data_IF_935643048032
#
_entry.id   IF_935643048032
#
_cell.length_a   1.000
_cell.length_b   1.000
_cell.length_c   1.000
_cell.angle_alpha   90.00
_cell.angle_beta   90.00
_cell.angle_gamma   90.00
#
_symmetry.space_group_name_H-M   'P 1'
#
loop_
_entity.id
_entity.type
_entity.pdbx_description
1 polymer ?
#
# COMPACT_ATOMS: atom_id res chain seq x y z
N UNK A 1 -23.02 -11.92 4.73
CA UNK A 1 -22.26 -12.19 3.99
C UNK A 1 -20.90 -11.92 4.97
N UNK A 2 -20.33 -12.08 5.81
CA UNK A 2 -19.24 -12.04 6.78
C UNK A 2 -18.01 -11.10 5.80
N UNK A 3 -17.37 -10.51 6.50
CA UNK A 3 -15.84 -10.21 6.02
C UNK A 3 -14.93 -11.54 6.19
N UNK A 4 -15.23 -12.57 6.65
CA UNK A 4 -14.18 -13.88 6.33
C UNK A 4 -14.59 -14.55 5.12
N UNK A 5 -16.36 -14.79 5.00
CA UNK A 5 -16.88 -15.09 3.77
C UNK A 5 -16.40 -14.42 2.61
N UNK A 6 -16.47 -13.52 2.74
CA UNK A 6 -15.94 -12.49 1.37
C UNK A 6 -14.41 -12.74 1.29
N UNK A 7 -13.86 -12.42 2.07
CA UNK A 7 -12.29 -13.03 1.84
C UNK A 7 -11.88 -14.49 1.26
N UNK A 8 -12.40 -14.93 1.99
CA UNK A 8 -11.91 -16.59 1.59
C UNK A 8 -12.35 -16.71 -0.10
N UNK A 9 -13.70 -16.08 -0.10
CA UNK A 9 -13.76 -16.25 -1.80
C UNK A 9 -13.02 -14.95 -2.44
N UNK A 10 -12.44 -14.08 -2.08
CA UNK A 10 -11.43 -12.90 -2.89
C UNK A 10 -10.49 -14.21 -3.14
N UNK A 11 -9.32 -14.41 -1.61
CA UNK A 11 -8.44 -15.21 -1.74
C UNK A 11 -8.31 -15.91 -2.81
N UNK A 12 -9.43 -17.34 -2.88
CA UNK A 12 -9.75 -18.25 -3.94
C UNK A 12 -9.39 -17.54 -5.40
N UNK A 13 -9.90 -16.15 -5.81
CA UNK A 13 -9.90 -15.66 -7.04
C UNK A 13 -8.20 -15.55 -7.50
N UNK A 14 -7.69 -14.82 -6.43
CA UNK A 14 -6.24 -14.23 -6.10
C UNK A 14 -5.42 -15.19 -6.13
N UNK A 15 -5.60 -16.74 -5.72
CA UNK A 15 -4.76 -17.91 -5.87
C UNK A 15 -4.58 -18.51 -7.16
N UNK A 16 -6.18 -18.35 -8.19
CA UNK A 16 -6.15 -18.67 -9.13
C UNK A 16 -5.55 -18.06 -10.36
N UNK A 17 -5.99 -17.02 -10.38
CA UNK A 17 -5.89 -15.80 -11.49
C UNK A 17 -4.09 -15.01 -11.17
N UNK A 18 -3.64 -14.67 -9.58
CA UNK A 18 -3.15 -14.01 -9.44
C UNK A 18 -1.49 -14.38 -9.94
N UNK A 19 -1.04 -15.36 -10.79
CA UNK A 19 -0.04 -16.12 -11.09
C UNK A 19 0.24 -15.66 -12.78
N UNK A 20 -0.83 -15.56 -13.28
CA UNK A 20 -1.42 -15.35 -14.63
C UNK A 20 -1.45 -13.64 -15.04
N UNK A 21 -1.97 -12.86 -13.88
CA UNK A 21 -2.23 -11.54 -13.78
C UNK A 21 -0.32 -10.97 -13.28
N UNK A 22 0.07 -11.54 -12.38
CA UNK A 22 1.37 -11.16 -12.52
C UNK A 22 2.48 -10.90 -14.02
N UNK A 23 2.16 -12.49 -14.32
CA UNK A 23 3.09 -12.68 -15.51
C UNK A 23 2.93 -12.15 -16.84
N UNK A 24 1.58 -11.69 -16.63
CA UNK A 24 0.89 -10.67 -18.06
C UNK A 24 1.17 -9.85 -18.24
N UNK A 25 1.29 -9.16 -16.76
CA UNK A 25 1.83 -7.44 -16.16
C UNK A 25 2.71 -6.98 -16.87
N UNK A 26 3.77 -8.09 -16.60
CA UNK A 26 5.37 -7.92 -16.62
C UNK A 26 5.50 -7.77 -18.17
N UNK A 27 4.56 -8.50 -19.05
CA UNK A 27 4.61 -8.54 -20.97
C UNK A 27 4.05 -7.27 -21.22
N UNK A 28 3.64 -6.17 -20.75
CA UNK A 28 2.94 -5.20 -21.28
C UNK A 28 4.35 -4.01 -21.59
N UNK A 29 3.46 -2.62 -21.85
CA UNK A 29 4.27 -1.64 -22.02
C UNK A 29 4.40 -0.92 -20.43
N UNK A 30 3.89 -1.66 -19.46
CA UNK A 30 3.95 -0.84 -17.82
C UNK A 30 4.74 -1.70 -17.12
N UNK A 31 5.46 -3.06 -17.48
CA UNK A 31 6.18 -3.46 -16.46
C UNK A 31 6.53 -3.26 -15.25
N UNK A 32 7.51 -2.30 -15.12
CA UNK A 32 7.24 -1.65 -13.57
C UNK A 32 6.80 -1.25 -12.69
N UNK A 33 5.62 -0.56 -13.60
CA UNK A 33 4.42 -0.22 -12.57
C UNK A 33 3.39 -1.08 -12.40
N UNK A 34 3.19 -2.16 -13.30
CA UNK A 34 2.11 -3.25 -13.17
C UNK A 34 2.96 -4.48 -11.55
N UNK A 35 4.26 -4.38 -12.10
CA UNK A 35 5.22 -5.27 -11.25
C UNK A 35 4.60 -4.59 -9.67
N UNK A 36 4.58 -3.29 -9.58
CA UNK A 36 4.86 -3.02 -8.02
C UNK A 36 3.14 -2.69 -7.53
N UNK A 37 2.50 -2.49 -8.73
CA UNK A 37 0.87 -3.25 -8.23
C UNK A 37 0.81 -4.12 -7.55
N UNK A 38 0.82 -5.32 -8.30
CA UNK A 38 1.40 -6.74 -8.21
C UNK A 38 1.65 -7.08 -6.77
N UNK A 39 2.95 -6.48 -6.35
CA UNK A 39 3.64 -6.56 -5.20
C UNK A 39 2.65 -5.66 -3.77
N UNK A 40 1.94 -5.16 -4.36
CA UNK A 40 0.87 -4.17 -3.21
C UNK A 40 -0.29 -5.67 -3.02
N UNK A 41 -0.77 -5.93 -3.92
CA UNK A 41 -1.47 -7.32 -3.68
C UNK A 41 -1.09 -8.11 -2.77
N UNK A 42 0.09 -8.58 -2.98
CA UNK A 42 0.70 -9.43 -1.65
C UNK A 42 0.84 -9.14 -0.43
N UNK A 43 1.74 -7.77 -0.43
CA UNK A 43 1.50 -6.69 0.75
C UNK A 43 0.57 -6.71 1.57
N UNK A 44 -0.54 -6.03 0.85
CA UNK A 44 -2.29 -5.78 1.34
C UNK A 44 -2.45 -7.08 2.03
N UNK A 45 -2.61 -8.13 1.14
CA UNK A 45 -3.05 -9.46 1.94
C UNK A 45 -2.10 -9.73 3.27
N UNK A 46 -0.93 -9.69 3.18
CA UNK A 46 -0.17 -9.96 4.12
C UNK A 46 -0.16 -9.45 5.17
N UNK A 47 -0.52 -7.35 5.22
CA UNK A 47 -1.17 -6.97 6.03
C UNK A 47 -2.45 -7.13 6.58
N UNK A 48 -3.51 -7.76 5.73
CA UNK A 48 -5.03 -7.85 6.31
C UNK A 48 -4.84 -8.94 6.81
N UNK A 49 -4.04 -10.07 6.59
CA UNK A 49 -3.79 -11.59 7.56
C UNK A 49 -3.32 -10.94 8.74
N UNK A 50 -2.36 -10.78 8.74
CA UNK A 50 -2.00 -10.20 10.50
C UNK A 50 -2.70 -9.29 11.15
N UNK A 51 -3.91 -8.26 10.31
CA UNK A 51 -4.81 -7.70 11.61
C UNK A 51 -6.05 -8.80 11.66
N UNK A 52 -6.39 -9.82 11.33
CA UNK A 52 -7.02 -11.18 11.58
C UNK A 52 -6.22 -11.98 12.65
N UNK A 53 -5.31 -11.98 12.45
CA UNK A 53 -4.68 -12.37 14.05
C UNK A 53 -4.50 -11.72 15.13
N UNK A 54 -4.39 -10.42 14.71
CA UNK A 54 -4.66 -9.16 16.00
C UNK A 54 -5.54 -9.40 16.86
N UNK A 55 -6.84 -9.14 15.74
CA UNK A 55 -8.40 -9.54 16.64
C UNK A 55 -8.84 -10.92 17.10
N UNK A 56 -7.80 -12.04 16.49
CA UNK A 56 -8.14 -13.42 17.18
C UNK A 56 -6.94 -13.46 17.96
N UNK A 57 -5.94 -12.66 18.63
CA UNK A 57 -5.04 -12.66 20.19
C UNK A 57 -5.58 -11.18 20.44
N UNK A 58 -6.54 -10.80 20.41
CA UNK A 58 -7.41 -9.38 21.71
C UNK A 58 -6.04 -8.49 21.26
N UNK A 59 -5.53 -8.14 20.33
CA UNK A 59 -4.35 -7.26 20.10
C UNK A 59 -4.87 -5.93 19.39
N UNK A 60 -5.32 -5.00 20.32
CA UNK A 60 -6.12 -3.93 19.45
C UNK A 60 -5.20 -2.82 19.42
N UNK A 61 -4.00 -3.05 19.99
CA UNK A 61 -2.78 -1.98 19.38
C UNK A 61 -1.99 -2.38 18.62
N UNK A 62 -1.59 -3.87 18.29
CA UNK A 62 -1.29 -4.11 16.84
C UNK A 62 -2.30 -4.21 15.74
N UNK A 63 -3.06 -4.47 15.69
CA UNK A 63 -4.11 -4.15 14.99
C UNK A 63 -3.92 -2.51 14.22
N UNK A 64 -4.15 -1.77 15.41
CA UNK A 64 -3.62 -0.27 14.80
C UNK A 64 -2.66 0.16 14.24
N UNK A 65 -1.76 -0.42 14.38
CA UNK A 65 -0.38 -0.02 13.62
C UNK A 65 0.18 -0.90 12.62
N UNK A 66 -0.77 -2.12 11.99
CA UNK A 66 -1.03 -2.40 11.21
C UNK A 66 -1.96 -1.83 10.05
N UNK A 67 -2.75 -1.47 10.75
CA UNK A 67 -3.95 -0.68 9.89
C UNK A 67 -3.03 0.87 9.79
N UNK A 68 -2.30 1.17 10.05
CA UNK A 68 -1.53 2.45 9.63
C UNK A 68 -0.70 2.49 8.06
N UNK A 69 -0.24 1.28 8.64
CA UNK A 69 0.92 0.40 7.42
C UNK A 69 0.13 0.33 6.53
N UNK A 70 -1.18 -0.15 6.17
CA UNK A 70 -2.36 -0.80 5.17
C UNK A 70 -2.62 0.57 4.85
N UNK A 71 -3.34 1.48 5.46
CA UNK A 71 -3.80 2.48 4.74
C UNK A 71 -2.16 3.45 3.85
N UNK A 72 -1.03 3.43 4.26
CA UNK A 72 -0.29 4.15 3.55
C UNK A 72 0.42 3.04 2.03
N UNK A 73 0.32 1.80 2.57
CA UNK A 73 0.09 0.95 1.29
C UNK A 73 -1.09 1.38 -0.04
N UNK A 74 -2.07 1.18 0.76
CA UNK A 74 -3.02 1.36 -0.36
C UNK A 74 -2.81 2.69 -0.86
N UNK A 75 -2.58 4.10 0.02
CA UNK A 75 -2.10 5.27 -0.73
C UNK A 75 -0.84 4.94 -1.87
N UNK A 76 -0.24 4.53 -1.63
CA UNK A 76 0.57 4.23 -2.75
C UNK A 76 0.48 3.21 -3.70
N UNK A 77 -0.06 2.65 -3.60
CA UNK A 77 -1.41 1.87 -4.58
C UNK A 77 -1.63 2.64 -5.51
N UNK A 78 -2.56 3.40 -5.18
CA UNK A 78 -3.79 4.38 -5.53
C UNK A 78 -3.00 5.03 -6.37
N UNK A 79 -1.88 5.71 -5.96
CA UNK A 79 -1.25 6.85 -7.04
C UNK A 79 -0.84 5.91 -8.08
N UNK A 80 -0.13 4.74 -8.01
CA UNK A 80 0.75 4.10 -8.93
C UNK A 80 -0.45 4.29 -10.20
N UNK A 81 -1.51 3.49 -9.48
CA UNK A 81 -2.96 3.11 -10.18
C UNK A 81 -3.10 4.76 -11.22
N UNK A 82 -3.64 5.97 -10.18
CA UNK A 82 -4.15 7.12 -11.01
C UNK A 82 -2.72 7.14 -12.44
N UNK A 83 -1.86 7.53 -11.72
CA UNK A 83 -0.29 7.77 -12.75
C UNK A 83 -0.78 7.00 -13.74
N UNK A 84 -0.60 5.76 -13.87
CA UNK A 84 -0.77 4.79 -15.05
C UNK A 84 -1.67 5.19 -15.77
N UNK A 85 -2.91 5.36 -15.44
CA UNK A 85 -4.27 5.82 -16.05
C UNK A 85 -3.98 6.73 -16.74
N UNK A 86 -3.22 7.74 -16.31
CA UNK A 86 -3.37 9.29 -16.49
C UNK A 86 -1.78 9.37 -17.62
N UNK A 87 -1.44 9.03 -17.38
CA UNK A 87 0.33 9.03 -17.83
C UNK A 87 0.11 8.53 -19.15
N UNK A 88 0.24 7.06 -18.98
CA UNK A 88 0.38 5.69 -20.07
C UNK A 88 1.40 5.74 -20.07
N UNK A 89 2.43 5.74 -19.35
CA UNK A 89 3.67 5.27 -19.47
C UNK A 89 4.22 4.42 -18.30
N UNK A 90 5.61 4.08 -18.18
CA UNK A 90 5.75 2.95 -16.88
C UNK A 90 6.74 3.99 -15.78
N UNK A 91 6.55 4.93 -16.30
CA UNK A 91 7.71 5.91 -15.14
C UNK A 91 7.66 5.95 -13.55
N UNK A 92 5.88 5.68 -13.32
CA UNK A 92 5.56 5.41 -12.37
C UNK A 92 5.99 4.32 -11.21
N UNK A 93 6.30 3.34 -11.71
CA UNK A 93 6.97 1.85 -11.54
C UNK A 93 8.31 2.18 -11.28
N UNK A 94 9.22 3.00 -12.51
CA UNK A 94 10.71 3.21 -12.37
C UNK A 94 10.73 4.50 -10.93
N UNK A 95 9.83 5.10 -10.80
CA UNK A 95 9.77 6.61 -9.89
C UNK A 95 9.92 5.50 -8.44
N UNK A 96 9.24 4.46 -8.51
CA UNK A 96 8.79 3.29 -7.04
C UNK A 96 10.08 2.95 -7.19
N UNK A 97 10.62 1.95 -7.95
CA UNK A 97 11.56 0.97 -7.83
C UNK A 97 12.68 1.56 -7.70
N UNK A 98 13.17 2.66 -8.58
CA UNK A 98 14.91 3.29 -9.02
C UNK A 98 15.13 4.10 -7.70
N UNK A 99 13.85 5.34 -8.05
CA UNK A 99 14.10 6.34 -6.65
C UNK A 99 13.70 6.12 -5.21
N UNK A 100 12.92 5.77 -4.81
CA UNK A 100 12.61 5.21 -3.92
C UNK A 100 13.91 4.17 -3.33
N UNK A 101 13.41 3.22 -3.94
CA UNK A 101 14.70 2.47 -4.21
C UNK A 101 16.14 2.77 -3.05
N UNK A 102 16.83 3.74 -3.94
CA UNK A 102 17.93 4.49 -4.30
C UNK A 102 17.81 5.12 -3.10
N UNK A 103 16.74 5.86 -2.44
CA UNK A 103 16.66 6.99 -0.97
C UNK A 103 16.63 5.75 -0.02
N UNK A 104 16.03 5.51 -0.32
CA UNK A 104 16.10 3.94 0.97
C UNK A 104 17.40 3.38 1.53
N UNK A 105 18.08 2.78 0.42
CA UNK A 105 19.10 2.37 0.61
C UNK A 105 20.42 3.48 0.97
N UNK A 106 20.31 4.87 0.25
CA UNK A 106 20.96 5.48 1.63
C UNK A 106 20.55 6.22 2.62
N UNK A 107 19.26 5.68 3.15
CA UNK A 107 18.93 6.36 4.35
C UNK A 107 19.71 4.79 5.45
N UNK A 108 19.31 4.14 4.85
CA UNK A 108 19.72 2.47 5.70
C UNK A 108 21.46 2.47 5.79
N UNK A 109 22.15 3.03 4.52
CA UNK A 109 23.45 2.97 4.69
C UNK A 109 23.85 4.11 5.69
N UNK A 110 23.19 4.60 5.76
CA UNK A 110 23.53 6.38 6.68
C UNK A 110 23.26 5.85 7.96
N UNK A 111 21.80 5.43 8.26
CA UNK A 111 21.69 4.64 9.53
C UNK A 111 22.89 3.54 9.57
N UNK A 112 23.53 2.71 9.19
CA UNK A 112 24.87 1.88 9.50
C UNK A 112 26.18 2.69 9.59
N UNK A 113 26.57 3.53 8.86
CA UNK A 113 27.41 4.67 9.22
C UNK A 113 27.47 4.87 10.73
N UNK A 114 26.30 6.01 11.03
CA UNK A 114 26.07 6.46 12.28
C UNK A 114 26.37 5.18 13.83
N UNK A 115 25.82 3.85 13.15
CA UNK A 115 26.00 2.99 13.86
C UNK A 115 27.57 2.33 14.52
N UNK A 116 28.09 2.70 13.25
CA UNK A 116 29.83 2.21 13.43
C UNK A 116 30.13 3.23 14.44
N UNK A 117 29.97 4.43 13.79
CA UNK A 117 30.70 5.53 14.36
C UNK A 117 30.23 5.36 16.24
N UNK A 118 29.24 5.24 16.18
CA UNK A 118 29.31 4.80 17.89
C UNK A 118 29.63 3.72 18.76
N UNK A 119 30.11 2.66 17.67
CA UNK A 119 30.80 1.90 18.56
C UNK A 119 32.42 1.88 18.31
N UNK A 120 33.22 3.04 17.40
CA UNK A 120 34.48 3.04 17.39
C UNK A 120 34.77 2.82 16.25
N UNK A 121 34.46 1.91 15.06
CA UNK A 121 34.40 1.39 13.83
C UNK A 121 34.92 2.84 13.19
N UNK A 122 35.66 2.91 12.08
CA UNK A 122 36.01 3.87 10.74
C UNK A 122 35.38 2.97 9.86
N UNK A 123 34.15 2.55 9.27
CA UNK A 123 33.88 1.62 8.51
C UNK A 123 34.37 2.73 6.97
N UNK A 124 34.60 2.04 6.54
CA UNK A 124 35.32 2.58 4.81
C UNK A 124 34.36 2.13 4.07
N UNK A 125 33.19 2.25 4.10
CA UNK A 125 31.89 1.71 3.22
C UNK A 125 32.08 2.92 1.63
N UNK A 126 32.39 2.43 0.52
CA UNK A 126 32.18 3.60 -0.32
C UNK A 126 30.45 3.39 -0.82
N UNK A 127 29.91 4.00 0.05
CA UNK A 127 28.32 3.74 -0.52
C UNK A 127 27.79 4.78 -1.28
N UNK A 128 28.74 5.33 -2.26
CA UNK A 128 27.91 6.05 -3.89
C UNK A 128 28.24 4.69 -4.40
N UNK A 129 29.06 3.89 -4.56
CA UNK A 129 29.04 2.82 -5.58
C UNK A 129 28.54 1.69 -5.30
N UNK A 130 27.78 1.75 -3.94
CA UNK A 130 26.62 0.34 -3.75
C UNK A 130 25.40 0.70 -4.14
N UNK A 131 24.53 2.04 -4.15
CA UNK A 131 23.47 2.45 -4.54
C UNK A 131 23.83 3.00 -6.21
N UNK A 132 24.87 2.79 -7.08
CA UNK A 132 25.14 3.60 -8.17
C UNK A 132 25.01 2.19 -8.76
N UNK A 133 25.63 0.93 -8.19
CA UNK A 133 25.25 -0.78 -8.47
C UNK A 133 23.87 -0.90 -8.04
N UNK A 134 23.00 -0.85 -7.31
CA UNK A 134 21.75 -1.18 -7.14
C UNK A 134 20.46 -0.21 -8.11
N UNK A 135 21.28 0.78 -8.06
CA UNK A 135 19.73 1.65 -8.64
C UNK A 135 20.60 2.36 -9.82
N UNK A 136 20.88 2.03 -11.12
CA UNK A 136 21.81 2.59 -11.59
C UNK A 136 20.65 3.65 -12.74
N UNK A 137 19.92 3.88 -12.64
CA UNK A 137 18.71 4.88 -12.87
C UNK A 137 19.28 6.14 -12.23
N UNK A 138 19.18 5.89 -10.61
CA UNK A 138 18.87 7.14 -9.93
C UNK A 138 20.42 7.21 -10.01
N UNK A 139 21.80 6.59 -10.42
CA UNK A 139 22.87 7.36 -10.33
C UNK A 139 23.18 8.19 -11.20
N UNK A 140 22.29 8.87 -12.24
CA UNK A 140 22.52 10.24 -12.40
C UNK A 140 21.71 11.33 -12.01
N UNK A 141 20.92 11.48 -10.50
CA UNK A 141 19.96 11.99 -10.29
C UNK A 141 20.72 12.54 -9.19
N UNK A 142 20.34 13.96 -8.56
CA UNK A 142 21.06 14.59 -7.10
C UNK A 142 20.59 13.94 -6.45
N UNK A 143 21.15 13.71 -5.34
CA UNK A 143 20.31 14.03 -3.80
C UNK A 143 18.80 14.60 -3.67
N UNK A 144 18.98 15.72 -4.02
CA UNK A 144 17.87 16.09 -4.45
C UNK A 144 17.15 16.18 -5.03
N UNK A 145 17.00 16.02 -5.99
CA UNK A 145 16.25 15.16 -7.36
C UNK A 145 15.75 13.58 -6.64
N UNK A 146 16.18 13.09 -6.10
CA UNK A 146 16.18 11.88 -5.53
C UNK A 146 15.06 12.40 -4.54
N UNK A 147 15.20 12.88 -3.41
CA UNK A 147 14.26 12.80 -2.64
C UNK A 147 13.11 13.55 -3.13
N UNK A 148 12.98 14.85 -4.00
CA UNK A 148 11.76 15.05 -4.94
C UNK A 148 10.62 14.52 -5.61
N UNK A 149 11.61 13.03 -6.23
CA UNK A 149 10.90 11.86 -6.82
C UNK A 149 10.45 10.97 -5.45
N UNK A 150 10.93 10.78 -4.57
CA UNK A 150 10.84 9.47 -3.26
C UNK A 150 10.14 10.33 -2.64
N UNK A 151 9.67 11.70 -2.70
CA UNK A 151 8.41 12.74 -2.01
C UNK A 151 7.20 12.78 -2.21
N UNK A 152 7.42 12.64 -4.01
CA UNK A 152 5.62 11.89 -4.53
C UNK A 152 5.16 10.84 -3.97
N UNK A 153 5.93 9.68 -3.11
CA UNK A 153 5.32 8.80 -2.59
C UNK A 153 4.98 9.14 -1.07
N UNK A 154 5.29 10.07 -0.36
CA UNK A 154 5.15 10.66 0.71
C UNK A 154 3.44 10.62 0.90
N UNK A 155 2.53 10.37 2.15
CA UNK A 155 1.28 10.14 1.76
C UNK A 155 0.59 11.57 1.92
N UNK A 156 0.76 12.70 2.35
CA UNK A 156 0.57 14.24 1.74
C UNK A 156 0.92 14.35 0.38
N UNK A 157 1.96 14.10 0.06
CA UNK A 157 1.94 14.46 -1.93
C UNK A 157 0.63 13.29 -2.57
N UNK A 158 1.00 12.53 -1.70
CA UNK A 158 -0.08 11.49 -2.62
C UNK A 158 -1.89 12.03 -2.33
N UNK A 159 -2.22 12.64 -1.43
CA UNK A 159 -3.41 13.29 -1.61
C UNK A 159 -3.67 14.49 -1.84
N UNK A 160 -2.63 15.14 -1.96
CA UNK A 160 -2.35 16.31 -2.65
C UNK A 160 -2.64 16.10 -4.28
N UNK A 161 -1.94 14.90 -4.89
CA UNK A 161 -2.04 14.75 -6.08
C UNK A 161 -3.55 14.35 -6.30
N UNK A 162 -4.05 12.87 -5.35
CA UNK A 162 -5.25 12.78 -5.77
C UNK A 162 -6.25 13.70 -5.83
N UNK A 163 -5.93 14.57 -4.85
CA UNK A 163 -7.04 15.81 -4.60
C UNK A 163 -7.41 16.74 -6.09
N UNK A 164 -5.74 16.96 -6.53
CA UNK A 164 -5.79 18.23 -7.74
C UNK A 164 -6.19 16.91 -9.26
N UNK A 165 -6.44 15.75 -9.69
CA UNK A 165 -6.56 14.82 -10.19
C UNK A 165 -8.08 15.05 -10.76
N UNK A 166 -9.34 15.29 -9.51
CA UNK A 166 -10.15 15.20 -9.69
C UNK A 166 -11.20 13.44 -9.93
N UNK A 167 -10.30 13.15 -9.72
CA UNK A 167 -10.99 11.16 -9.83
C UNK A 167 -12.12 11.40 -8.87
N UNK A 168 -12.96 10.55 -9.50
CA UNK A 168 -14.71 10.38 -8.83
C UNK A 168 -14.33 9.73 -7.74
N UNK A 169 -13.72 8.68 -7.25
CA UNK A 169 -13.19 8.09 -5.83
C UNK A 169 -12.78 9.16 -5.15
N UNK A 170 -11.88 9.45 -4.91
CA UNK A 170 -11.28 10.49 -4.26
C UNK A 170 -12.20 11.65 -4.06
N UNK A 171 -14.02 11.76 -4.38
CA UNK A 171 -14.62 12.67 -3.98
C UNK A 171 -15.10 12.46 -2.60
N UNK A 172 -15.60 13.75 -1.42
CA UNK A 172 -16.45 13.60 -0.45
C UNK A 172 -17.87 12.61 -0.59
N UNK A 173 -18.04 12.18 -2.12
CA UNK A 173 -19.19 11.36 -1.72
C UNK A 173 -18.66 10.02 -1.57
N UNK A 174 -17.85 9.53 -1.76
CA UNK A 174 -17.38 8.12 -1.58
C UNK A 174 -16.42 7.96 -0.51
N UNK A 175 -17.29 7.02 0.62
CA UNK A 175 -17.30 6.61 1.76
C UNK A 175 -15.73 5.94 1.71
N UNK A 176 -14.50 5.73 1.23
CA UNK A 176 -13.53 5.21 0.79
C UNK A 176 -12.46 6.14 1.78
N UNK A 177 -12.06 7.30 1.26
CA UNK A 177 -11.07 8.37 1.61
C UNK A 177 -11.33 8.98 2.82
N UNK A 178 -12.87 8.57 3.25
CA UNK A 178 -13.42 9.51 4.43
C UNK A 178 -12.85 8.17 5.22
N UNK A 179 -12.54 7.26 5.19
CA UNK A 179 -12.44 6.62 6.29
C UNK A 179 -11.20 6.17 6.49
N UNK A 180 -9.84 5.92 5.48
CA UNK A 180 -8.14 6.09 5.26
C UNK A 180 -7.69 7.31 5.93
N UNK A 181 -8.09 8.70 5.59
CA UNK A 181 -7.39 10.06 5.92
C UNK A 181 -7.58 10.03 7.26
N UNK A 182 -8.88 10.12 8.00
CA UNK A 182 -8.49 9.83 9.75
C UNK A 182 -8.26 9.04 10.08
N UNK A 183 -8.07 7.61 9.60
CA UNK A 183 -7.40 6.28 10.04
C UNK A 183 -6.09 6.44 10.52
N UNK A 184 -5.23 7.08 9.37
CA UNK A 184 -4.19 7.33 9.23
C UNK A 184 -3.27 8.07 10.12
N UNK A 185 -4.47 9.19 10.22
CA UNK A 185 -3.85 10.74 10.78
C UNK A 185 -3.95 9.89 12.49
N UNK A 186 -4.90 9.37 12.95
CA UNK A 186 -5.66 8.77 14.08
C UNK A 186 -4.18 7.78 14.67
N UNK A 187 -3.92 6.96 13.80
CA UNK A 187 -3.09 5.66 14.40
C UNK A 187 -1.47 6.22 13.71
N UNK A 188 -1.39 7.50 13.57
CA UNK A 188 -0.11 8.09 13.44
C UNK A 188 0.72 7.54 14.92
N UNK A 189 0.13 7.57 15.88
CA UNK A 189 0.55 8.02 17.07
C UNK A 189 1.07 6.60 17.74
N UNK A 190 0.17 5.43 17.43
CA UNK A 190 0.28 4.16 17.43
C UNK A 190 2.18 3.90 17.14
N UNK A 191 2.46 4.30 16.15
CA UNK A 191 3.48 3.41 14.90
C UNK A 191 4.65 4.30 15.98
N UNK A 192 4.26 5.35 16.48
CA UNK A 192 5.48 5.87 17.00
C UNK A 192 5.95 6.24 18.85
N UNK A 193 4.86 5.10 19.29
CA UNK A 193 4.65 5.30 20.76
C UNK A 193 4.20 6.66 21.23
N UNK A 194 3.46 7.40 20.56
CA UNK A 194 3.46 8.83 21.28
C UNK A 194 1.87 8.75 22.30
N UNK A 195 1.91 9.85 22.60
CA UNK A 195 1.45 9.70 24.11
C UNK A 195 -0.05 9.98 24.14
N UNK A 196 -0.67 9.95 22.75
CA UNK A 196 -2.42 9.82 22.53
C UNK A 196 -2.43 8.25 22.31
N UNK A 197 -1.25 7.47 22.28
CA UNK A 197 -1.46 5.71 22.37
C UNK A 197 -1.49 5.29 23.84
N UNK A 198 -0.90 6.19 24.47
CA UNK A 198 -0.83 5.94 25.96
C UNK A 198 -2.48 5.96 27.06
N UNK A 199 -3.13 7.25 26.18
CA UNK A 199 -4.61 7.37 26.34
C UNK A 199 -5.65 6.10 25.67
N UNK A 200 -5.33 5.86 24.92
CA UNK A 200 -6.44 4.84 24.24
C UNK A 200 -5.67 3.52 24.80
N UNK A 201 -4.85 2.90 25.04
CA UNK A 201 -4.42 1.90 25.57
C UNK A 201 -5.15 1.60 27.06
N UNK A 202 -5.74 2.68 27.56
CA UNK A 202 -6.18 2.34 29.34
C UNK A 202 -7.71 1.71 28.62
N UNK A 203 -7.87 1.75 27.63
CA UNK A 203 -9.48 1.45 26.96
C UNK A 203 -9.48 0.13 26.38
N UNK A 204 -8.48 -0.48 25.86
CA UNK A 204 -8.11 -1.79 25.58
C UNK A 204 -8.63 -2.91 26.33
N UNK A 205 -8.58 -3.15 27.44
CA UNK A 205 -9.32 -3.72 28.40
C UNK A 205 -10.86 -3.96 28.25
N UNK A 206 -11.34 -3.22 27.69
CA UNK A 206 -13.04 -2.71 27.15
C UNK A 206 -12.88 -3.29 25.89
N UNK A 207 -14.30 -4.59 25.88
CA UNK A 207 -15.03 -5.40 24.82
C UNK A 207 -14.68 -4.24 23.41
N UNK A 208 -15.16 -2.95 23.44
CA UNK A 208 -15.58 -1.95 22.82
C UNK A 208 -14.33 -1.88 21.90
N UNK A 209 -12.99 -1.67 22.57
CA UNK A 209 -11.60 -1.95 21.59
C UNK A 209 -11.52 -2.28 20.48
N UNK A 210 -11.52 -4.15 20.99
CA UNK A 210 -12.05 -5.34 20.03
C UNK A 210 -12.87 -5.14 18.81
N UNK A 211 -14.39 -4.45 19.44
CA UNK A 211 -15.38 -4.58 18.42
C UNK A 211 -14.84 -3.05 17.18
N UNK A 212 -14.16 -2.21 17.78
CA UNK A 212 -14.02 -0.65 16.48
C UNK A 212 -13.11 -1.43 15.77
N UNK A 213 -12.18 -2.56 16.43
CA UNK A 213 -10.96 -3.22 15.19
C UNK A 213 -12.09 -4.19 14.29
N UNK A 214 -12.57 -5.12 14.53
CA UNK A 214 -13.59 -5.91 13.89
C UNK A 214 -14.60 -5.33 12.85
N UNK A 215 -15.14 -3.90 13.06
CA UNK A 215 -15.80 -2.97 12.35
C UNK A 215 -14.90 -2.38 11.17
N UNK A 216 -13.48 -2.49 11.31
CA UNK A 216 -12.52 -1.74 10.34
C UNK A 216 -12.20 -2.97 9.66
N UNK A 217 -12.43 -4.53 9.92
CA UNK A 217 -11.88 -5.34 9.25
C UNK A 217 -12.68 -5.46 7.77
N UNK A 218 -13.47 -5.15 8.21
CA UNK A 218 -14.80 -4.98 6.57
C UNK A 218 -14.24 -3.93 5.20
N UNK A 219 -13.96 -2.64 6.61
CA UNK A 219 -13.28 -1.77 5.55
C UNK A 219 -12.20 -2.29 4.87
N UNK A 220 -10.97 -2.90 5.49
CA UNK A 220 -9.77 -3.61 5.30
C UNK A 220 -9.92 -4.41 3.94
N UNK A 221 -11.10 -5.54 4.13
CA UNK A 221 -11.09 -6.46 3.27
C UNK A 221 -11.55 -5.95 1.74
N UNK A 222 -12.44 -4.53 1.68
CA UNK A 222 -12.69 -3.98 0.88
C UNK A 222 -11.61 -3.45 -0.19
N UNK A 223 -10.60 -2.37 0.84
CA UNK A 223 -9.37 -2.45 0.05
C UNK A 223 -8.42 -3.08 -0.23
N UNK A 224 -8.24 -4.87 0.41
CA UNK A 224 -7.85 -5.20 0.11
C UNK A 224 -7.98 -6.24 -1.48
N UNK A 225 -9.46 -6.27 -1.60
CA UNK A 225 -9.66 -6.74 -2.80
C UNK A 225 -9.75 -5.52 -4.28
N UNK A 226 -10.04 -4.14 -3.60
CA UNK A 226 -9.80 -3.01 -4.46
C UNK A 226 -8.32 -3.02 -5.24
N UNK A 227 -7.51 -3.51 -4.56
CA UNK A 227 -6.17 -3.35 -5.26
C UNK A 227 -5.84 -4.31 -5.75
N UNK A 228 -6.36 -5.96 -5.87
CA UNK A 228 -6.32 -6.87 -6.87
C UNK A 228 -6.91 -6.32 -7.94
N UNK A 229 -8.61 -6.08 -7.78
CA UNK A 229 -9.44 -5.85 -8.37
C UNK A 229 -8.77 -4.28 -9.68
N UNK A 230 -8.12 -3.74 -9.34
CA UNK A 230 -7.79 -2.49 -10.08
C UNK A 230 -6.66 -2.95 -10.45
N UNK A 231 -6.16 -3.71 -10.00
CA UNK A 231 -4.16 -4.43 -11.16
C UNK A 231 -4.86 -5.20 -11.88
N UNK A 232 -5.73 -6.32 -11.84
CA UNK A 232 -6.40 -6.99 -12.92
C UNK A 232 -6.73 -6.12 -14.14
N UNK A 233 -7.68 -4.80 -13.43
CA UNK A 233 -8.40 -4.13 -14.50
C UNK A 233 -6.89 -3.30 -15.18
N UNK A 234 -6.05 -2.99 -14.57
CA UNK A 234 -4.82 -2.16 -15.39
C UNK A 234 -3.68 -3.23 -16.30
N UNK A 235 -3.89 -4.37 -15.94
CA UNK A 235 -3.27 -5.42 -16.84
C UNK A 235 -4.19 -5.86 -17.87
N UNK A 236 -5.71 -5.76 -17.87
CA UNK A 236 -6.41 -5.78 -19.30
C UNK A 236 -5.88 -4.72 -20.07
N UNK A 237 -6.33 -3.47 -19.43
CA UNK A 237 -6.05 -2.65 -20.33
C UNK A 237 -4.84 -2.15 -21.23
N UNK A 238 -3.58 -2.82 -20.36
CA UNK A 238 -2.75 -2.39 -20.87
C UNK A 238 -1.81 -3.45 -21.80
N UNK A 239 -2.81 -4.90 -21.98
CA UNK A 239 -3.07 -5.57 -23.19
C UNK A 239 -3.98 -5.07 -24.12
N UNK A 240 -4.62 -3.80 -23.87
CA UNK A 240 -5.49 -3.62 -25.24
C UNK A 240 -6.91 -4.76 -24.94
N UNK A 241 -6.97 -5.08 -23.87
CA UNK A 241 -8.68 -5.83 -23.69
C UNK A 241 -9.17 -4.97 -23.21
N UNK A 242 -10.78 -5.44 -23.68
CA UNK A 242 -12.02 -5.01 -23.66
C UNK A 242 -12.58 -4.85 -22.52
N UNK A 243 -12.72 -5.98 -21.86
CA UNK A 243 -13.44 -6.82 -20.57
C UNK A 243 -12.34 -7.30 -19.53
N UNK A 244 -12.60 -6.98 -18.63
CA UNK A 244 -11.95 -7.72 -17.40
C UNK A 244 -12.72 -8.18 -16.56
N UNK A 245 -12.44 -10.24 -17.10
CA UNK A 245 -13.49 -10.84 -16.56
C UNK A 245 -12.76 -11.05 -15.18
N UNK A 246 -11.89 -11.07 -14.72
CA UNK A 246 -11.15 -11.45 -13.15
C UNK A 246 -11.27 -10.69 -12.40
N UNK A 247 -11.09 -9.09 -12.52
CA UNK A 247 -11.57 -7.86 -11.48
C UNK A 247 -13.31 -8.18 -11.49
N UNK A 248 -13.96 -8.08 -12.89
CA UNK A 248 -15.64 -8.63 -13.08
C UNK A 248 -15.76 -9.74 -11.52
N UNK A 249 -14.97 -11.08 -11.46
CA UNK A 249 -15.29 -11.85 -10.59
C UNK A 249 -15.17 -11.02 -8.64
N UNK A 250 -14.37 -10.32 -8.50
CA UNK A 250 -14.19 -9.60 -7.20
C UNK A 250 -14.89 -8.57 -7.18
N UNK A 251 -15.44 -7.95 -8.21
CA UNK A 251 -16.36 -7.12 -7.89
C UNK A 251 -17.71 -7.43 -7.72
N UNK A 252 -17.95 -8.99 -8.38
CA UNK A 252 -19.17 -9.82 -7.72
C UNK A 252 -19.32 -9.93 -6.42
N UNK A 253 -18.07 -10.46 -5.44
CA UNK A 253 -18.12 -10.50 -4.22
C UNK A 253 -18.01 -9.62 -3.72
N UNK A 254 -17.42 -8.29 -3.98
CA UNK A 254 -17.51 -7.24 -3.41
C UNK A 254 -19.17 -6.40 -3.26
N UNK A 255 -20.07 -6.71 -3.86
CA UNK A 255 -21.42 -6.06 -4.34
C UNK A 255 -22.19 -7.34 -3.00
N UNK A 256 -22.12 -8.76 -3.63
CA UNK A 256 -22.54 -9.36 -2.38
C UNK A 256 -22.48 -9.26 -1.02
N UNK A 257 -21.22 -8.88 -0.94
CA UNK A 257 -20.40 -8.22 0.87
C UNK A 257 -21.50 -7.12 1.24
N UNK A 258 -21.54 -6.18 0.17
CA UNK A 258 -22.22 -4.96 0.68
C UNK A 258 -23.16 -4.76 0.55
N UNK A 259 -24.24 -5.51 0.01
CA UNK A 259 -25.59 -5.98 0.12
C UNK A 259 -26.30 -5.93 1.51
N UNK A 260 -27.12 -5.15 1.91
CA UNK A 260 -27.77 -4.95 3.20
C UNK A 260 -27.08 -3.82 4.48
N UNK A 261 -25.42 -3.45 4.11
CA UNK A 261 -24.71 -2.68 4.67
C UNK A 261 -25.04 -1.25 4.16
N UNK A 262 -26.19 -0.84 4.16
CA UNK A 262 -26.53 0.76 3.94
C UNK A 262 -27.50 1.25 4.70
#
# INVERSE_FOLDING_TARGET
MDYRDADDQIFAIVEKHGPEVFRDGLQTAYPQTLRAMAMFCAKGNSLKTGMFDTVDSNNPYAFRVLYRSFCEHYLRFTYLWARMTKDKTDEAGTEYYSYCGAVEAMEYLGALKLADALVGNDGVMNYADAVEKLYPEAAHLSKKQLKDFSGKFKYRDILRYLAGEGLRFVSGKTPFLSAIVPAYALYSSFVHGGPYTDLEMFEYSQPEALKACEEDLEVIVMMNATIFMMTTMAVTFAKGEKVDHVGGKVNEVLRRFTVGKE
#
